data_IF_302911719339
#
_entry.id   IF_302911719339
#
_cell.length_a   1.000
_cell.length_b   1.000
_cell.length_c   1.000
_cell.angle_alpha   90.00
_cell.angle_beta   90.00
_cell.angle_gamma   90.00
#
_symmetry.space_group_name_H-M   'P 1'
#
loop_
_entity.id
_entity.type
_entity.pdbx_description
1 polymer ?
#
# COMPACT_ATOMS: atom_id res chain seq x y z
N UNK A 1 11.68 -5.89 17.33
CA UNK A 1 10.92 -6.20 16.36
C UNK A 1 9.94 -5.17 15.76
N UNK A 2 9.88 -4.92 14.71
CA UNK A 2 8.78 -4.17 13.71
C UNK A 2 7.48 -4.63 13.76
N UNK A 3 6.58 -3.71 13.80
CA UNK A 3 5.56 -4.09 13.68
C UNK A 3 4.74 -4.02 12.00
N UNK A 4 4.09 -4.70 11.46
CA UNK A 4 3.42 -4.79 10.26
C UNK A 4 2.80 -3.74 9.77
N UNK A 5 2.28 -2.64 9.33
CA UNK A 5 1.32 -2.44 8.67
C UNK A 5 0.99 -2.89 7.20
N UNK A 6 0.23 -3.16 7.14
CA UNK A 6 -0.31 -3.51 5.97
C UNK A 6 -1.34 -2.69 4.90
N UNK A 7 -1.13 -2.41 3.82
CA UNK A 7 -2.25 -1.26 2.96
C UNK A 7 -2.84 -1.81 1.94
N UNK A 8 -3.96 -2.26 1.97
CA UNK A 8 -4.95 -3.25 1.29
C UNK A 8 -4.82 -2.17 -0.09
N UNK A 9 -4.57 -2.40 -1.26
CA UNK A 9 -4.95 -1.64 -2.93
C UNK A 9 -5.71 -2.89 -3.34
N UNK A 10 -6.62 -1.57 -4.14
CA UNK A 10 -7.66 -2.35 -5.24
C UNK A 10 -7.89 -1.21 -6.30
N UNK A 11 -8.57 -1.76 -7.31
CA UNK A 11 -8.47 -0.61 -8.57
C UNK A 11 -9.55 0.74 -8.59
N UNK A 12 -8.77 1.46 -8.56
CA UNK A 12 -9.99 3.20 -7.87
C UNK A 12 -9.58 3.10 -6.64
N UNK A 13 -8.38 2.92 -6.16
CA UNK A 13 -7.50 3.38 -4.80
C UNK A 13 -7.84 5.04 -5.01
N UNK A 14 -7.86 5.72 -3.55
CA UNK A 14 -7.78 7.23 -3.73
C UNK A 14 -6.40 7.17 -3.93
N UNK A 15 -5.66 8.33 -4.70
CA UNK A 15 -4.51 8.72 -4.66
C UNK A 15 -3.46 9.54 -3.39
N UNK A 16 -4.99 9.84 -2.62
CA UNK A 16 -4.22 11.15 -1.60
C UNK A 16 -4.48 10.59 -0.36
N UNK A 17 -5.23 9.32 -0.09
CA UNK A 17 -5.72 9.12 1.35
C UNK A 17 -4.74 8.44 2.04
N UNK A 18 -4.05 7.93 1.83
CA UNK A 18 -2.57 6.94 1.99
C UNK A 18 -1.50 7.88 1.88
N UNK A 19 -1.46 9.04 0.95
CA UNK A 19 -0.01 9.67 0.66
C UNK A 19 0.83 10.61 1.18
N UNK A 20 -0.11 11.29 2.59
CA UNK A 20 0.11 11.41 3.67
C UNK A 20 0.49 10.71 4.72
N UNK A 21 0.13 9.86 4.69
CA UNK A 21 0.37 8.45 6.11
C UNK A 21 1.27 7.63 5.78
N UNK A 22 1.57 7.37 4.34
CA UNK A 22 2.84 6.30 4.04
C UNK A 22 4.07 6.34 4.37
N UNK A 23 4.26 7.63 3.85
CA UNK A 23 5.56 8.36 3.96
C UNK A 23 6.00 8.38 5.84
N UNK A 24 5.10 8.84 6.29
CA UNK A 24 5.19 8.93 7.91
C UNK A 24 5.63 7.59 8.49
N UNK A 25 4.25 6.59 7.77
CA UNK A 25 5.14 5.29 8.10
C UNK A 25 6.07 4.69 8.13
N UNK A 26 6.30 5.06 6.95
CA UNK A 26 8.16 4.41 6.52
C UNK A 26 9.25 5.50 6.77
N UNK A 27 8.90 6.83 7.45
CA UNK A 27 10.51 7.02 8.22
C UNK A 27 10.67 6.65 9.55
N UNK A 28 9.28 5.91 10.44
CA UNK A 28 9.65 5.30 11.20
C UNK A 28 10.04 4.04 11.43
N UNK A 29 11.26 3.57 12.03
CA UNK A 29 11.78 2.57 11.96
C UNK A 29 10.88 1.22 12.75
N UNK A 30 10.32 1.44 13.72
CA UNK A 30 9.52 0.97 14.44
C UNK A 30 8.87 0.14 13.53
N UNK A 31 8.09 0.62 12.03
CA UNK A 31 6.61 -0.05 11.75
C UNK A 31 7.66 -0.56 10.07
N UNK A 32 7.15 -1.74 10.02
CA UNK A 32 7.18 -2.64 8.42
C UNK A 32 6.22 -1.93 7.65
N UNK A 33 5.98 -1.45 6.55
CA UNK A 33 4.97 -1.07 5.65
C UNK A 33 5.00 -1.77 4.34
N UNK A 34 3.93 -2.89 3.92
CA UNK A 34 3.52 -3.52 3.48
C UNK A 34 2.28 -3.16 2.08
N UNK A 35 2.47 -3.18 0.77
CA UNK A 35 1.60 -3.03 0.07
C UNK A 35 1.07 -4.28 -0.52
N UNK A 36 -0.15 -4.73 -0.30
CA UNK A 36 -1.07 -5.86 -0.26
C UNK A 36 -2.09 -5.57 -1.42
N UNK A 37 -2.53 -6.56 -2.46
CA UNK A 37 -3.71 -6.50 -3.31
C UNK A 37 -4.45 -8.08 -3.28
N UNK A 38 -5.78 -7.90 -3.38
CA UNK A 38 -6.40 -9.08 -3.48
C UNK A 38 -5.88 -10.35 -3.85
N UNK A 39 -5.29 -10.43 -5.19
CA UNK A 39 -4.94 -11.79 -5.77
C UNK A 39 -3.26 -10.72 -5.87
N UNK A 40 -2.79 -10.37 -5.37
CA UNK A 40 -1.42 -9.98 -5.70
C UNK A 40 -0.97 -9.71 -7.26
N UNK A 41 -1.83 -8.97 -7.60
CA UNK A 41 -1.77 -8.06 -9.63
C UNK A 41 -2.09 -7.03 -9.06
N UNK A 42 -1.07 -6.15 -10.27
CA UNK A 42 -0.78 -4.67 -9.95
C UNK A 42 -2.71 -4.27 -10.30
N UNK A 43 -2.54 -2.78 -9.53
CA UNK A 43 -3.81 -2.22 -9.50
C UNK A 43 -3.17 -0.74 -9.70
N UNK A 44 -4.62 0.07 -10.22
CA UNK A 44 -4.85 1.52 -10.28
C UNK A 44 -5.02 2.29 -9.49
N UNK A 45 -4.82 3.48 -9.21
CA UNK A 45 -5.42 4.55 -8.81
C UNK A 45 -6.18 5.31 -9.58
N UNK A 46 -7.15 6.34 -8.77
CA UNK A 46 -7.96 6.65 -9.20
C UNK A 46 -7.37 7.34 -10.71
N UNK A 47 -5.90 7.79 -10.37
CA UNK A 47 -5.46 9.02 -11.19
C UNK A 47 -5.16 8.09 -12.21
N UNK A 48 -4.78 6.55 -12.06
CA UNK A 48 -4.27 6.28 -13.03
C UNK A 48 -2.91 5.50 -12.85
N UNK A 49 -2.44 5.36 -11.41
CA UNK A 49 -1.00 5.51 -11.28
C UNK A 49 -1.28 3.98 -10.63
N UNK A 50 0.09 3.40 -11.57
CA UNK A 50 -0.50 1.81 -11.45
C UNK A 50 1.03 1.62 -10.50
N UNK A 51 0.57 0.17 -9.62
CA UNK A 51 1.04 -0.02 -8.25
C UNK A 51 0.82 -1.50 -8.33
N UNK A 52 2.36 -2.03 -8.33
CA UNK A 52 2.73 -3.32 -8.06
C UNK A 52 2.93 -4.15 -6.67
N UNK A 53 1.85 -4.61 -6.20
CA UNK A 53 1.85 -4.33 -4.63
C UNK A 53 2.96 -5.97 -4.07
N UNK A 54 3.59 -5.34 -2.81
CA UNK A 54 3.98 -6.47 -2.18
C UNK A 54 3.82 -7.77 -1.98
N UNK A 55 2.55 -7.74 -2.05
CA UNK A 55 1.72 -9.25 -0.89
C UNK A 55 0.38 -9.43 -1.66
N UNK A 56 0.17 -10.49 -1.79
CA UNK A 56 -1.27 -11.25 -2.17
C UNK A 56 -2.16 -11.69 -0.59
N UNK A 57 -3.07 -10.68 -0.48
CA UNK A 57 -4.20 -11.24 0.52
C UNK A 57 -4.41 -12.85 0.79
N UNK A 58 -4.75 -13.07 -0.70
CA UNK A 58 -4.66 -15.03 -0.98
C UNK A 58 -3.67 -15.86 -0.38
#
# INVERSE_FOLDING_TARGET
MKKKIVVFLFDGFSDWEIAYLTPEIKKNEKFELIYCSHNGKSVFSMGGLHVSPDISLE
#
